data_IF_256095587615
#
_entry.id   IF_256095587615
#
_cell.length_a   1.000
_cell.length_b   1.000
_cell.length_c   1.000
_cell.angle_alpha   90.00
_cell.angle_beta   90.00
_cell.angle_gamma   90.00
#
_symmetry.space_group_name_H-M   'P 1'
#
loop_
_entity.id
_entity.type
_entity.pdbx_description
1 polymer ?
#
# COMPACT_ATOMS: atom_id res chain seq x y z
N UNK A 1 12.62 -32.25 -1.02
CA UNK A 1 12.62 -31.60 -1.91
C UNK A 1 10.96 -30.77 -1.50
N UNK A 2 10.40 -31.11 -1.30
CA UNK A 2 8.59 -30.05 -0.83
C UNK A 2 9.27 -28.92 -0.15
N UNK A 3 10.41 -28.96 0.83
CA UNK A 3 11.11 -28.68 2.07
C UNK A 3 11.67 -27.33 0.98
N UNK A 4 12.39 -27.25 -0.20
CA UNK A 4 13.01 -26.23 -0.57
C UNK A 4 12.19 -25.54 -1.83
N UNK A 5 11.05 -25.96 -1.86
CA UNK A 5 10.22 -25.72 -2.66
C UNK A 5 9.34 -24.46 -1.36
N UNK A 6 8.99 -24.79 -0.59
CA UNK A 6 8.37 -23.69 0.15
C UNK A 6 9.23 -23.27 0.67
N UNK A 7 10.36 -23.23 1.08
CA UNK A 7 11.59 -22.64 1.11
C UNK A 7 11.74 -21.47 0.09
N UNK A 8 11.52 -21.79 -1.51
CA UNK A 8 11.60 -20.78 -2.21
C UNK A 8 10.96 -20.46 -2.88
N UNK A 9 9.83 -20.58 -2.14
CA UNK A 9 8.34 -19.56 -1.91
C UNK A 9 8.80 -18.58 -1.05
N UNK A 10 8.71 -19.63 0.01
CA UNK A 10 8.95 -18.13 1.47
C UNK A 10 10.04 -17.44 1.14
N UNK A 11 11.23 -17.49 0.18
CA UNK A 11 12.69 -16.33 -0.44
C UNK A 11 11.56 -15.43 -1.20
N UNK A 12 10.86 -16.08 -2.46
CA UNK A 12 10.30 -15.43 -3.52
C UNK A 12 10.02 -14.43 -3.02
N UNK A 13 8.72 -14.90 -1.64
CA UNK A 13 7.85 -14.10 -1.17
C UNK A 13 7.87 -13.24 0.05
N UNK A 14 9.85 -13.45 0.33
CA UNK A 14 10.33 -12.53 1.06
C UNK A 14 11.41 -11.54 0.16
N UNK A 15 12.08 -11.89 -0.48
CA UNK A 15 12.96 -11.42 -1.19
C UNK A 15 12.57 -10.59 -2.62
N UNK A 16 11.79 -11.15 -2.96
CA UNK A 16 11.06 -10.19 -4.27
C UNK A 16 9.21 -9.55 -3.69
N UNK A 17 9.82 -8.84 -2.06
CA UNK A 17 9.08 -7.98 -1.56
C UNK A 17 9.90 -6.30 -1.59
N UNK A 18 10.49 -6.33 -2.67
CA UNK A 18 10.06 -4.81 -2.65
C UNK A 18 9.67 -3.65 -1.92
N UNK A 19 8.19 -3.69 -2.15
CA UNK A 19 7.43 -3.04 -1.00
C UNK A 19 7.40 -2.74 0.18
N UNK A 20 7.79 -3.98 1.06
CA UNK A 20 7.69 -3.56 2.73
C UNK A 20 9.10 -2.61 3.04
N UNK A 21 10.29 -2.74 1.87
CA UNK A 21 11.34 -2.31 2.06
C UNK A 21 11.41 -0.72 2.13
N UNK A 22 9.95 -0.06 1.56
CA UNK A 22 9.52 1.29 1.46
C UNK A 22 9.22 1.66 2.98
N UNK A 23 8.87 0.62 3.57
CA UNK A 23 7.87 0.81 5.05
C UNK A 23 8.94 1.15 5.91
N UNK A 24 10.29 0.43 6.03
CA UNK A 24 11.09 0.82 6.79
C UNK A 24 11.96 2.15 6.43
N UNK A 25 11.85 2.68 5.40
CA UNK A 25 12.16 4.27 4.54
C UNK A 25 11.59 5.18 5.06
N UNK A 26 10.18 4.76 5.38
CA UNK A 26 9.13 5.72 5.57
C UNK A 26 8.87 5.89 7.11
N UNK A 27 9.63 4.96 8.21
CA UNK A 27 9.82 4.88 9.28
C UNK A 27 10.73 5.86 9.50
N UNK A 28 12.05 5.38 8.72
CA UNK A 28 13.00 6.36 8.41
C UNK A 28 13.47 8.07 8.62
N UNK A 29 12.65 8.57 7.62
CA UNK A 29 11.95 9.15 7.11
C UNK A 29 11.44 10.07 8.46
N UNK A 30 10.17 9.38 8.94
CA UNK A 30 9.40 10.22 10.39
C UNK A 30 10.12 10.39 11.11
N UNK A 31 10.95 9.42 11.29
CA UNK A 31 12.12 10.16 12.39
C UNK A 31 12.97 10.97 12.16
N UNK A 32 13.65 11.17 11.38
CA UNK A 32 14.51 12.49 10.47
C UNK A 32 13.41 13.40 10.59
N UNK A 33 12.33 13.72 10.16
CA UNK A 33 11.62 14.98 10.27
C UNK A 33 11.40 15.35 11.58
N UNK A 34 10.99 14.10 12.64
CA UNK A 34 11.01 14.60 13.98
C UNK A 34 12.37 15.49 14.45
N UNK A 35 13.67 14.56 13.96
CA UNK A 35 15.06 15.06 14.24
C UNK A 35 15.65 16.33 13.86
N UNK A 36 15.05 16.75 12.36
CA UNK A 36 14.65 18.49 11.96
C UNK A 36 14.14 19.02 12.42
N UNK A 37 12.64 18.94 12.68
CA UNK A 37 12.12 19.34 13.86
C UNK A 37 12.57 20.32 15.12
N UNK A 38 13.13 18.81 15.99
CA UNK A 38 13.83 19.71 16.97
C UNK A 38 14.98 20.18 16.94
N UNK A 39 15.53 20.26 15.74
CA UNK A 39 17.10 21.17 15.13
C UNK A 39 16.30 22.80 15.23
N UNK A 40 15.47 22.65 13.89
CA UNK A 40 14.74 23.78 13.95
C UNK A 40 14.08 24.80 14.97
N UNK A 41 13.06 24.02 15.93
CA UNK A 41 13.06 24.65 17.48
C UNK A 41 14.31 25.38 18.43
N UNK A 42 15.18 24.98 18.14
CA UNK A 42 16.91 25.42 18.74
C UNK A 42 17.44 26.46 18.32
N UNK A 43 16.62 26.92 16.86
CA UNK A 43 16.83 28.25 16.13
C UNK A 43 18.67 27.22 15.36
N UNK A 44 18.25 26.05 15.08
CA UNK A 44 19.34 26.09 13.98
C UNK A 44 18.75 26.29 12.24
N UNK A 45 19.67 26.83 11.11
CA UNK A 45 19.43 26.55 10.06
C UNK A 45 19.03 25.01 9.65
N UNK A 46 17.71 25.06 8.61
CA UNK A 46 17.90 24.03 7.88
C UNK A 46 18.98 23.50 7.15
N UNK A 47 19.04 22.48 7.70
CA UNK A 47 20.98 21.89 6.86
C UNK A 47 20.71 21.64 4.96
N UNK A 48 21.42 20.62 4.50
CA UNK A 48 21.21 19.70 3.63
C UNK A 48 21.27 18.56 4.14
N UNK A 49 20.01 18.27 4.41
CA UNK A 49 19.66 16.77 4.96
C UNK A 49 19.79 15.61 3.95
N UNK A 50 20.51 14.74 4.03
CA UNK A 50 20.50 13.12 3.15
C UNK A 50 18.70 12.71 3.78
N UNK A 51 17.74 12.72 2.94
CA UNK A 51 16.29 12.38 3.20
C UNK A 51 15.74 10.96 2.26
N UNK A 52 15.69 10.23 3.18
CA UNK A 52 15.10 9.00 2.61
C UNK A 52 14.23 8.96 1.40
N UNK A 53 13.96 8.36 0.55
CA UNK A 53 13.06 8.45 -0.75
C UNK A 53 11.93 7.46 -0.04
N UNK A 54 10.82 8.09 0.39
CA UNK A 54 9.54 7.16 0.37
C UNK A 54 8.71 7.63 -0.29
N UNK A 55 8.36 7.20 -1.46
CA UNK A 55 6.72 7.45 -1.82
C UNK A 55 6.98 9.09 -2.53
N UNK A 56 6.11 9.80 -2.36
CA UNK A 56 6.64 10.81 -2.63
C UNK A 56 6.75 11.71 -1.46
N UNK A 57 6.92 11.62 -0.49
CA UNK A 57 6.93 12.06 1.13
C UNK A 57 8.16 12.89 0.80
N UNK A 58 9.39 12.30 0.04
CA UNK A 58 10.76 12.71 0.64
C UNK A 58 11.13 13.45 -0.75
N UNK A 59 10.90 13.60 -1.44
CA UNK A 59 10.64 14.61 -2.50
C UNK A 59 9.96 16.01 -2.01
N UNK A 60 8.82 15.84 -1.28
CA UNK A 60 8.21 17.05 -1.19
C UNK A 60 8.74 17.63 -0.15
N UNK A 61 9.14 16.84 0.69
CA UNK A 61 9.78 17.30 2.02
C UNK A 61 11.09 18.04 1.52
N UNK A 62 11.62 17.58 0.53
CA UNK A 62 13.40 18.44 0.33
C UNK A 62 12.94 19.79 -0.27
N UNK A 63 12.03 19.59 -1.56
CA UNK A 63 10.96 20.80 -1.64
C UNK A 63 11.26 22.13 -0.87
N UNK A 64 9.91 21.34 0.40
CA UNK A 64 9.84 22.32 1.08
C UNK A 64 10.87 22.90 2.33
N UNK A 65 11.75 21.94 2.27
CA UNK A 65 12.79 22.55 3.03
C UNK A 65 13.81 23.49 2.25
N UNK A 66 13.69 23.24 0.81
CA UNK A 66 14.30 24.03 0.02
C UNK A 66 13.56 25.05 -0.38
N UNK A 67 12.49 25.17 -0.15
CA UNK A 67 11.75 26.46 -0.25
C UNK A 67 11.48 27.23 1.54
N UNK A 68 11.41 26.68 2.39
CA UNK A 68 12.18 27.34 3.42
C UNK A 68 13.53 28.20 3.58
N UNK A 69 14.35 27.52 2.88
CA UNK A 69 15.86 28.05 2.79
C UNK A 69 15.63 29.26 1.80
N UNK A 70 15.40 29.25 0.33
CA UNK A 70 15.00 29.93 -0.17
C UNK A 70 13.96 31.45 -0.25
N UNK A 71 12.94 30.96 0.18
CA UNK A 71 11.82 31.76 0.05
C UNK A 71 11.15 32.20 1.60
N UNK A 72 12.46 31.41 2.42
CA UNK A 72 11.71 31.74 4.33
C UNK A 72 10.14 31.27 4.61
N UNK A 73 9.97 30.27 4.22
CA UNK A 73 8.98 29.66 4.26
C UNK A 73 8.67 29.11 5.85
N UNK A 74 8.33 29.69 6.74
CA UNK A 74 8.65 29.07 8.13
C UNK A 74 8.44 27.40 8.20
N UNK A 75 9.07 26.33 8.74
CA UNK A 75 9.13 25.42 9.07
C UNK A 75 8.12 24.83 9.77
N UNK A 76 7.63 25.70 10.57
CA UNK A 76 6.23 25.14 11.80
C UNK A 76 5.19 25.26 10.76
N UNK A 77 5.12 25.60 9.93
CA UNK A 77 3.72 25.94 8.77
C UNK A 77 3.54 24.32 8.42
N UNK A 78 4.32 23.54 7.93
CA UNK A 78 4.59 22.18 7.21
C UNK A 78 4.80 21.23 7.89
N UNK A 79 5.79 21.05 8.75
CA UNK A 79 6.60 20.09 9.15
C UNK A 79 5.51 19.51 9.86
N UNK A 80 4.89 19.79 10.57
CA UNK A 80 3.90 19.50 11.91
C UNK A 80 2.72 18.63 10.87
N UNK A 81 2.12 19.32 10.01
CA UNK A 81 1.30 18.58 8.96
C UNK A 81 2.04 17.53 7.64
N UNK A 82 2.76 17.77 7.60
CA UNK A 82 3.77 16.29 6.91
C UNK A 82 3.78 15.02 7.49
N UNK A 83 4.07 15.30 8.76
CA UNK A 83 4.02 14.31 10.25
C UNK A 83 2.90 13.67 10.35
N UNK A 84 1.78 14.42 10.41
CA UNK A 84 0.75 13.53 10.64
C UNK A 84 0.19 12.96 9.09
N UNK A 85 0.28 13.41 8.13
CA UNK A 85 0.25 12.74 7.00
C UNK A 85 0.94 11.90 6.69
N UNK A 86 2.35 12.60 6.76
CA UNK A 86 3.50 10.69 6.65
C UNK A 86 2.87 9.50 7.97
N UNK A 87 2.30 9.91 8.94
CA UNK A 87 1.78 8.81 10.20
C UNK A 87 0.93 8.03 9.58
N UNK A 88 -0.47 9.03 9.07
CA UNK A 88 -1.07 8.44 8.67
C UNK A 88 -1.06 7.36 7.55
N UNK A 89 0.00 8.17 6.18
CA UNK A 89 0.34 6.56 5.51
C UNK A 89 0.81 5.74 5.90
N UNK A 90 1.75 6.02 6.97
CA UNK A 90 2.45 4.70 7.73
C UNK A 90 1.53 3.72 8.33
N UNK A 91 1.02 4.02 8.98
CA UNK A 91 -0.32 3.22 9.87
C UNK A 91 -1.15 2.50 8.24
N UNK A 92 -1.47 3.28 7.51
CA UNK A 92 -1.68 2.31 6.00
C UNK A 92 -1.14 1.45 6.03
N UNK A 93 0.25 1.52 5.67
CA UNK A 93 0.98 0.71 4.44
C UNK A 93 1.17 -0.35 6.00
N UNK A 94 1.48 -0.07 7.49
CA UNK A 94 1.47 -1.23 8.17
C UNK A 94 0.03 -2.40 8.63
N UNK A 95 -1.04 -1.47 8.38
CA UNK A 95 -2.18 -2.32 8.12
C UNK A 95 -2.58 -3.29 6.75
N UNK A 96 -2.11 -2.57 5.87
CA UNK A 96 -1.44 -3.26 4.56
C UNK A 96 -0.86 -3.85 4.66
N UNK A 97 -0.23 -4.26 5.39
CA UNK A 97 1.50 -5.68 5.75
C UNK A 97 0.95 -6.40 6.56
N UNK A 98 -0.28 -6.19 7.35
CA UNK A 98 -0.82 -6.69 8.61
C UNK A 98 -1.51 -7.66 7.53
N UNK A 99 -3.04 -7.38 6.92
CA UNK A 99 -3.54 -8.00 5.91
C UNK A 99 -2.48 -8.93 4.74
N UNK A 100 -1.64 -8.75 4.51
CA UNK A 100 -1.38 -9.81 3.51
C UNK A 100 -0.41 -10.48 4.34
N UNK A 101 0.57 -10.45 5.67
CA UNK A 101 1.03 -11.95 6.76
C UNK A 101 0.11 -12.40 7.10
N UNK A 102 -1.55 -11.54 7.74
CA UNK A 102 -2.23 -12.52 8.66
C UNK A 102 -3.36 -13.31 6.97
N UNK A 103 -3.00 -13.39 5.56
CA UNK A 103 -3.60 -14.53 4.78
C UNK A 103 -2.42 -15.19 4.63
N UNK A 104 -1.07 -14.83 4.38
CA UNK A 104 -0.41 -15.80 4.17
C UNK A 104 -0.03 -17.34 5.40
N UNK A 105 -0.06 -16.41 6.52
CA UNK A 105 0.02 -17.10 7.60
C UNK A 105 -1.23 -18.18 7.85
N UNK A 106 -2.81 -17.63 7.41
CA UNK A 106 -3.61 -18.82 6.67
C UNK A 106 -3.35 -19.82 6.03
N UNK A 107 -2.72 -19.16 4.79
CA UNK A 107 -2.40 -20.51 3.94
C UNK A 107 -1.41 -21.34 4.47
N UNK A 108 -0.26 -21.10 4.90
CA UNK A 108 0.60 -21.92 5.90
C UNK A 108 -0.05 -22.59 7.12
N UNK A 109 -0.73 -22.33 7.55
CA UNK A 109 -1.40 -22.89 8.40
C UNK A 109 -1.92 -23.82 7.92
N UNK A 110 -3.00 -24.30 7.02
CA UNK A 110 -3.96 -24.69 6.34
C UNK A 110 -3.33 -26.13 5.62
N UNK A 111 -2.05 -25.10 4.59
CA UNK A 111 -1.35 -26.30 4.37
C UNK A 111 -1.03 -27.09 5.44
N UNK A 112 -0.15 -26.54 6.47
CA UNK A 112 0.71 -27.68 7.22
C UNK A 112 -0.62 -29.02 7.41
N UNK A 113 -1.43 -28.17 8.52
CA UNK A 113 -2.80 -29.40 8.39
C UNK A 113 -3.10 -30.35 8.02
N UNK A 114 -2.78 -29.92 6.68
CA UNK A 114 -3.33 -30.42 5.12
C UNK A 114 -2.66 -31.16 5.41
N UNK A 115 -1.59 -31.75 5.00
CA UNK A 115 0.02 -32.21 5.21
C UNK A 115 0.01 -33.47 6.58
N UNK A 116 0.41 -32.97 6.89
CA UNK A 116 0.23 -33.47 9.04
C UNK A 116 -1.13 -34.31 8.94
N UNK A 117 -2.15 -34.00 8.29
CA UNK A 117 -3.15 -35.08 8.24
C UNK A 117 -3.37 -36.25 7.30
N UNK A 118 -2.68 -35.84 6.34
CA UNK A 118 -1.79 -36.77 5.34
C UNK A 118 -1.38 -37.19 5.24
N UNK A 119 0.11 -37.20 6.33
CA UNK A 119 1.12 -38.17 6.85
C UNK A 119 0.35 -39.15 7.90
N UNK A 120 -0.50 -38.35 8.72
CA UNK A 120 -1.35 -39.67 9.71
C UNK A 120 -1.65 -40.70 8.94
N UNK A 121 -2.73 -39.82 7.97
CA UNK A 121 -3.30 -41.08 7.29
C UNK A 121 -2.96 -42.35 6.90
N UNK A 122 -1.51 -41.94 6.16
CA UNK A 122 -0.52 -42.33 5.39
C UNK A 122 -0.29 -44.04 6.16
N UNK A 123 -0.15 -44.09 7.44
CA UNK A 123 0.85 -44.51 8.64
C UNK A 123 -0.50 -46.00 8.74
N UNK A 124 -2.10 -45.88 8.28
CA UNK A 124 -3.29 -46.55 8.93
C UNK A 124 -3.76 -46.99 6.89
N UNK A 125 -3.32 -46.25 6.19
CA UNK A 125 -4.03 -46.72 4.83
C UNK A 125 -2.96 -46.43 3.62
N UNK A 126 -2.52 -47.56 3.21
CA UNK A 126 -1.39 -46.92 2.46
C UNK A 126 -2.08 -46.39 1.08
N UNK A 127 -1.62 -45.53 1.16
CA UNK A 127 -1.98 -44.42 -0.23
C UNK A 127 -1.21 -43.89 -0.83
N UNK A 128 -1.88 -43.78 -2.42
CA UNK A 128 -0.86 -43.24 -3.36
C UNK A 128 -0.22 -41.71 -2.64
N UNK A 129 0.57 -40.84 -3.13
CA UNK A 129 0.62 -39.60 -3.36
C UNK A 129 0.15 -38.79 -4.27
N UNK A 130 -0.96 -37.56 -3.73
CA UNK A 130 -1.33 -37.01 -4.91
C UNK A 130 -0.61 -35.88 -5.30
N UNK A 131 0.15 -35.82 -6.18
CA UNK A 131 0.97 -34.46 -6.48
C UNK A 131 0.06 -33.53 -6.96
N UNK A 132 -0.97 -33.76 -7.55
CA UNK A 132 -2.07 -32.44 -7.80
C UNK A 132 -2.09 -31.89 -6.83
N UNK A 133 -3.09 -32.01 -5.62
CA UNK A 133 -3.07 -31.45 -4.46
C UNK A 133 -2.13 -30.39 -3.61
N UNK A 134 -0.54 -31.25 -3.92
CA UNK A 134 0.46 -30.63 -3.99
C UNK A 134 0.56 -29.03 -4.64
N UNK A 135 0.17 -29.40 -6.16
CA UNK A 135 -0.28 -27.88 -6.86
C UNK A 135 -1.03 -26.97 -7.01
N UNK A 136 -1.84 -27.66 -6.33
CA UNK A 136 -3.72 -26.85 -6.18
C UNK A 136 -2.99 -26.06 -4.83
N UNK A 137 -2.75 -26.46 -3.66
CA UNK A 137 -2.11 -25.73 -2.54
C UNK A 137 -1.03 -24.42 -3.38
N UNK A 138 0.16 -24.69 -3.65
CA UNK A 138 0.85 -23.90 -3.87
C UNK A 138 0.54 -22.88 -4.64
N UNK A 139 -0.48 -22.96 -5.69
CA UNK A 139 -1.57 -21.98 -6.83
C UNK A 139 -1.94 -21.29 -5.84
N UNK A 140 -2.56 -21.83 -5.05
CA UNK A 140 -3.52 -21.25 -4.30
C UNK A 140 -2.75 -19.47 -3.55
N UNK A 141 -1.59 -19.76 -2.67
CA UNK A 141 -0.87 -18.61 -2.63
C UNK A 141 -0.14 -17.30 -3.05
N UNK A 142 0.48 -18.12 -4.63
CA UNK A 142 0.91 -17.47 -6.00
C UNK A 142 -0.57 -16.81 -6.08
N UNK A 143 -1.46 -17.22 -6.65
CA UNK A 143 -2.81 -16.35 -7.24
C UNK A 143 -3.60 -14.97 -5.92
N UNK A 144 -2.97 -15.34 -4.82
CA UNK A 144 -3.39 -14.54 -3.74
C UNK A 144 -2.32 -13.16 -3.82
N UNK A 145 -0.98 -13.48 -4.29
CA UNK A 145 0.19 -12.30 -4.37
C UNK A 145 -0.13 -11.87 -5.41
N UNK A 146 -0.40 -12.31 -6.69
CA UNK A 146 -0.60 -11.84 -7.94
C UNK A 146 -2.22 -10.76 -7.61
N UNK A 147 -2.73 -11.28 -7.26
CA UNK A 147 -4.46 -10.52 -6.78
C UNK A 147 -4.25 -9.29 -5.75
N UNK A 148 -3.36 -9.64 -4.80
CA UNK A 148 -2.79 -8.35 -4.21
C UNK A 148 -2.07 -7.29 -4.59
N UNK A 149 -1.28 -7.51 -5.72
CA UNK A 149 -0.32 -7.07 -6.28
C UNK A 149 -1.09 -5.86 -7.62
N UNK A 150 -1.92 -6.60 -7.81
CA UNK A 150 -2.96 -6.17 -9.14
C UNK A 150 -3.92 -4.93 -8.50
N UNK A 151 -4.50 -5.36 -7.15
CA UNK A 151 -5.55 -4.58 -6.98
C UNK A 151 -4.83 -3.14 -5.89
N UNK A 152 -3.57 -3.68 -5.46
CA UNK A 152 -2.88 -2.15 -4.85
C UNK A 152 -2.33 -1.30 -6.08
N UNK A 153 -1.62 -1.59 -7.32
CA UNK A 153 -1.46 -0.82 -8.14
C UNK A 153 -2.90 -0.09 -8.85
N UNK A 154 -3.96 -1.34 -8.99
CA UNK A 154 -5.40 -0.40 -9.14
C UNK A 154 -5.95 0.64 -8.22
N UNK A 155 -6.08 0.31 -7.58
CA UNK A 155 -6.96 1.14 -6.25
C UNK A 155 -5.74 2.27 -5.56
N UNK A 156 -4.47 2.23 -5.25
CA UNK A 156 -3.91 2.74 -4.30
C UNK A 156 -2.87 4.12 -5.57
N UNK A 157 -2.00 3.18 -6.27
CA UNK A 157 -1.34 4.20 -7.05
C UNK A 157 -1.80 5.46 -7.56
N UNK A 158 -2.83 5.44 -7.93
CA UNK A 158 -3.31 6.45 -8.59
C UNK A 158 -3.70 7.92 -7.64
N UNK A 159 -3.48 7.26 -6.48
CA UNK A 159 -3.74 8.46 -5.77
C UNK A 159 -2.70 9.17 -5.27
N UNK A 160 -1.28 8.63 -5.71
CA UNK A 160 0.23 9.00 -5.70
C UNK A 160 0.75 10.70 -5.88
N UNK A 161 -0.03 10.75 -7.31
CA UNK A 161 0.42 11.89 -7.92
C UNK A 161 -0.46 12.73 -7.88
N UNK A 162 -1.67 12.81 -7.33
CA UNK A 162 -2.84 13.69 -6.59
C UNK A 162 -1.84 14.17 -5.33
N UNK A 163 -1.87 13.45 -4.44
CA UNK A 163 -0.97 14.13 -3.11
C UNK A 163 -0.03 15.08 -3.41
N UNK A 164 0.90 14.38 -4.25
CA UNK A 164 2.37 15.45 -4.91
C UNK A 164 1.85 16.59 -5.41
N UNK A 165 1.06 16.64 -6.14
CA UNK A 165 0.55 17.76 -6.71
C UNK A 165 -0.28 19.05 -5.74
N UNK A 166 -0.42 18.39 -5.14
CA UNK A 166 -2.01 18.99 -3.64
C UNK A 166 -0.91 19.45 -3.06
N UNK A 167 0.00 18.81 -2.15
CA UNK A 167 1.04 18.95 -1.33
C UNK A 167 2.19 20.08 -2.22
N UNK A 168 2.35 20.18 -3.32
CA UNK A 168 3.22 21.17 -3.65
C UNK A 168 2.47 22.39 -4.12
N UNK A 169 1.11 22.23 -4.06
CA UNK A 169 0.78 23.32 -4.61
C UNK A 169 -0.22 24.38 -2.94
N UNK A 170 -0.06 23.19 -2.28
CA UNK A 170 -0.81 24.14 -0.61
C UNK A 170 0.71 24.71 -0.13
N UNK A 171 1.84 23.91 -0.64
CA UNK A 171 3.44 24.72 0.16
C UNK A 171 4.02 26.05 -0.95
N UNK A 172 3.27 26.14 -1.84
CA UNK A 172 3.74 27.36 -3.05
C UNK A 172 2.66 28.63 -2.41
N UNK A 173 1.37 28.45 -2.24
CA UNK A 173 1.10 28.90 -1.70
C UNK A 173 1.05 29.95 -0.34
N UNK A 174 1.83 29.27 0.43
CA UNK A 174 2.28 30.05 1.51
C UNK A 174 3.68 30.79 1.05
N UNK A 175 4.61 30.56 0.00
CA UNK A 175 5.51 30.64 -0.09
C UNK A 175 5.73 32.23 -1.01
N UNK A 176 4.38 32.97 -1.25
CA UNK A 176 4.37 34.18 -1.68
C UNK A 176 5.02 34.48 -3.24
N UNK A 177 4.92 33.27 -3.96
CA UNK A 177 5.20 33.34 -5.35
C UNK A 177 4.00 33.85 -6.07
N UNK A 178 4.20 34.06 -7.76
CA UNK A 178 3.01 34.60 -8.49
C UNK A 178 2.09 33.42 -9.02
N UNK A 179 0.54 33.63 -8.75
CA UNK A 179 -0.31 32.59 -9.25
C UNK A 179 0.34 31.67 -10.31
N UNK A 180 0.95 32.24 -11.74
CA UNK A 180 1.93 31.54 -13.02
C UNK A 180 2.96 30.09 -12.17
N UNK A 181 3.97 30.80 -11.47
CA UNK A 181 4.44 29.98 -10.65
C UNK A 181 4.17 29.12 -10.29
N UNK A 182 3.48 29.13 -9.15
CA UNK A 182 2.66 28.00 -8.49
C UNK A 182 1.80 27.32 -8.99
N UNK A 183 1.08 27.75 -10.24
CA UNK A 183 0.31 26.57 -11.23
C UNK A 183 1.21 25.41 -12.22
N UNK A 184 2.19 26.23 -12.44
CA UNK A 184 3.26 25.31 -13.13
C UNK A 184 4.05 24.54 -12.05
N UNK A 185 4.49 24.74 -11.42
CA UNK A 185 5.24 24.20 -10.54
C UNK A 185 4.53 22.91 -9.92
N UNK A 186 3.31 23.57 -9.56
CA UNK A 186 2.55 22.49 -8.78
C UNK A 186 1.98 20.86 -9.64
N UNK A 187 2.03 21.60 -11.12
CA UNK A 187 1.04 20.26 -12.26
C UNK A 187 -0.20 20.03 -11.73
N UNK A 188 -1.08 21.06 -10.92
CA UNK A 188 -2.44 20.25 -10.40
C UNK A 188 -3.18 20.32 -11.81
N UNK A 189 -2.93 21.39 -12.43
CA UNK A 189 -3.81 21.59 -13.34
C UNK A 189 -3.70 19.98 -14.82
N UNK A 190 -2.39 19.45 -14.98
CA UNK A 190 -1.83 18.65 -15.90
C UNK A 190 -2.98 16.92 -15.32
N UNK A 191 -3.30 16.95 -14.00
CA UNK A 191 -3.39 15.65 -13.56
C UNK A 191 -4.55 14.97 -14.12
N UNK A 192 -4.32 13.97 -14.72
CA UNK A 192 -5.58 13.06 -15.85
C UNK A 192 -6.33 12.59 -14.76
N UNK A 193 -7.58 12.45 -14.04
CA UNK A 193 -8.39 11.43 -13.20
C UNK A 193 -8.76 10.63 -14.22
N UNK A 194 -8.47 9.29 -13.44
CA UNK A 194 -8.57 7.69 -14.52
C UNK A 194 -9.60 7.11 -13.10
N UNK A 195 -9.69 7.19 -11.61
CA UNK A 195 -10.32 7.03 -10.63
C UNK A 195 -11.68 8.15 -10.57
N UNK A 196 -13.06 7.36 -10.57
CA UNK A 196 -14.41 8.03 -10.64
C UNK A 196 -14.30 8.97 -9.63
N UNK A 197 -13.93 8.61 -8.26
CA UNK A 197 -13.59 9.65 -7.07
C UNK A 197 -12.90 10.70 -6.98
N UNK A 198 -11.95 10.67 -7.81
CA UNK A 198 -10.15 11.54 -8.53
C UNK A 198 -11.02 12.89 -9.45
N UNK A 199 -12.43 11.96 -10.39
CA UNK A 199 -12.86 12.86 -10.84
C UNK A 199 -13.55 13.68 -10.50
N UNK A 200 -14.33 13.55 -9.31
CA UNK A 200 -14.85 14.61 -8.71
C UNK A 200 -14.40 15.41 -7.90
N UNK A 201 -13.31 15.13 -6.92
CA UNK A 201 -12.33 16.09 -6.65
C UNK A 201 -11.57 17.06 -7.66
N UNK A 202 -10.54 16.40 -8.43
CA UNK A 202 -10.26 17.20 -9.53
C UNK A 202 -11.46 18.32 -10.11
N UNK A 203 -12.90 18.06 -10.48
CA UNK A 203 -13.80 18.79 -11.59
C UNK A 203 -13.91 20.19 -10.19
N UNK A 204 -14.37 19.97 -8.78
CA UNK A 204 -14.20 20.50 -7.82
C UNK A 204 -13.24 21.58 -7.48
N UNK A 205 -12.25 21.79 -7.88
CA UNK A 205 -10.98 21.89 -7.80
C UNK A 205 -10.28 22.91 -9.20
N UNK A 206 -10.57 22.28 -10.24
CA UNK A 206 -11.03 22.92 -11.51
C UNK A 206 -11.00 24.54 -12.20
N UNK A 207 -12.63 24.68 -11.59
CA UNK A 207 -13.00 26.17 -11.68
C UNK A 207 -12.40 26.96 -10.75
N UNK A 208 -12.23 27.07 -9.40
CA UNK A 208 -11.89 27.76 -8.50
C UNK A 208 -9.84 28.03 -8.81
N UNK A 209 -9.37 27.36 -9.30
CA UNK A 209 -8.60 27.59 -9.45
C UNK A 209 -7.83 28.31 -10.93
N UNK A 210 -8.56 28.11 -11.65
CA UNK A 210 -8.63 29.24 -13.34
C UNK A 210 -9.32 30.41 -12.61
N UNK A 211 -10.25 30.89 -11.43
CA UNK A 211 -10.70 31.82 -11.14
C UNK A 211 -9.80 32.33 -10.23
N UNK A 212 -8.87 31.68 -9.31
CA UNK A 212 -7.47 32.38 -8.49
C UNK A 212 -6.66 32.60 -9.71
N UNK A 213 -6.71 32.44 -11.12
CA UNK A 213 -5.22 32.67 -11.64
C UNK A 213 -5.78 33.80 -12.64
N UNK A 214 -6.78 33.91 -12.57
CA UNK A 214 -7.59 35.14 -13.00
C UNK A 214 -7.77 36.64 -12.54
N UNK A 215 -8.68 36.14 -11.46
CA UNK A 215 -9.13 37.48 -10.82
C UNK A 215 -8.33 37.57 -8.91
N UNK A 216 -7.50 36.46 -9.03
CA UNK A 216 -6.98 36.59 -7.42
C UNK A 216 -7.35 36.29 -6.25
N UNK A 217 -8.63 35.21 -6.47
CA UNK A 217 -9.63 34.74 -5.57
C UNK A 217 -8.87 34.01 -4.65
N UNK A 218 -9.07 33.83 -3.14
CA UNK A 218 -8.15 33.70 -2.06
C UNK A 218 -8.40 32.19 -2.21
N UNK A 219 -7.81 30.95 -2.68
CA UNK A 219 -7.96 30.21 -2.77
C UNK A 219 -7.23 28.95 -1.89
N UNK A 220 -6.39 29.21 -0.52
CA UNK A 220 -6.25 28.72 -0.08
C UNK A 220 -6.66 27.49 1.14
N UNK A 221 -8.20 28.40 1.74
CA UNK A 221 -9.00 27.06 2.47
C UNK A 221 -9.87 26.10 1.78
N UNK A 222 -9.88 26.60 0.37
CA UNK A 222 -10.35 25.24 -0.67
C UNK A 222 -9.82 24.39 -1.04
N UNK A 223 -8.10 24.68 -1.09
CA UNK A 223 -6.73 23.53 -1.41
C UNK A 223 -7.30 22.80 0.16
N UNK A 224 -7.06 23.12 1.58
CA UNK A 224 -7.13 22.15 2.59
C UNK A 224 -8.04 21.47 2.57
N UNK A 225 -9.01 22.07 2.19
CA UNK A 225 -10.65 21.55 2.48
C UNK A 225 -10.48 19.83 1.14
N UNK A 226 -9.91 20.70 0.32
CA UNK A 226 -9.74 19.28 -1.16
C UNK A 226 -8.80 18.50 -0.23
N UNK A 227 -7.56 18.80 0.07
CA UNK A 227 -6.37 17.76 0.76
C UNK A 227 -7.21 16.82 1.58
N UNK A 228 -8.09 17.06 2.65
CA UNK A 228 -8.60 16.48 3.52
C UNK A 228 -9.66 15.73 2.50
N UNK A 229 -10.78 16.26 1.95
CA UNK A 229 -11.32 15.43 0.93
C UNK A 229 -10.66 14.05 0.28
N UNK A 230 -9.64 14.56 -0.46
CA UNK A 230 -8.93 13.30 -0.75
C UNK A 230 -8.00 12.40 0.15
N UNK A 231 -7.58 12.79 1.42
CA UNK A 231 -7.76 11.65 2.26
C UNK A 231 -8.43 10.89 2.89
N UNK A 232 -10.24 11.43 3.03
CA UNK A 232 -11.16 10.93 2.86
C UNK A 232 -11.51 9.66 2.27
N UNK A 233 -11.49 10.25 0.67
CA UNK A 233 -11.30 9.24 -0.31
C UNK A 233 -10.43 7.79 -0.69
N UNK A 234 -9.26 8.42 -0.34
CA UNK A 234 -8.20 7.51 0.03
C UNK A 234 -8.86 6.49 0.92
N UNK A 235 -9.09 7.04 2.26
CA UNK A 235 -9.32 6.37 3.31
C UNK A 235 -10.58 5.03 2.82
N UNK A 236 -11.50 5.60 2.40
CA UNK A 236 -12.75 5.07 1.52
C UNK A 236 -12.06 3.87 0.58
N UNK A 237 -11.61 4.62 0.13
CA UNK A 237 -11.14 3.49 -1.16
C UNK A 237 -10.38 2.80 -0.70
N UNK A 238 -9.05 2.70 0.55
CA UNK A 238 -8.35 1.93 1.73
C UNK A 238 -9.28 0.60 2.29
N UNK A 239 -10.45 0.73 2.92
CA UNK A 239 -11.14 0.20 3.01
C UNK A 239 -12.17 -1.15 2.11
N UNK A 240 -12.53 -0.26 0.98
CA UNK A 240 -13.12 -0.92 -0.15
C UNK A 240 -11.61 -2.00 -0.41
N UNK A 241 -10.41 -1.64 -0.51
CA UNK A 241 -9.08 -2.56 -1.21
C UNK A 241 -9.27 -3.47 0.09
N UNK A 242 -9.40 -3.44 1.50
CA UNK A 242 -9.35 -4.27 2.96
C UNK A 242 -10.52 -5.11 2.76
N UNK A 243 -11.87 -4.55 1.72
CA UNK A 243 -12.34 -5.98 1.98
C UNK A 243 -12.47 -6.59 0.50
N UNK A 244 -12.18 -6.74 -0.59
CA UNK A 244 -12.27 -7.16 -1.41
C UNK A 244 -10.79 -8.50 -1.39
N UNK A 245 -9.59 -7.81 -0.70
CA UNK A 245 -8.70 -8.61 -0.14
C UNK A 245 -9.31 -9.56 0.28
N UNK A 246 -10.03 -9.57 1.42
CA UNK A 246 -10.20 -10.48 2.11
C UNK A 246 -11.56 -11.88 1.32
N UNK A 247 -12.45 -11.08 1.11
CA UNK A 247 -13.33 -12.14 -0.31
C UNK A 247 -12.47 -12.84 -1.13
N UNK A 248 -11.41 -12.25 -1.41
CA UNK A 248 -10.27 -12.81 -2.50
C UNK A 248 -9.33 -14.00 -2.04
N UNK A 249 -9.46 -13.91 -0.22
CA UNK A 249 -8.13 -15.14 0.40
C UNK A 249 -9.86 -15.88 0.45
N UNK A 250 -10.83 -15.36 0.72
CA UNK A 250 -11.70 -16.13 1.30
C UNK A 250 -12.07 -17.51 0.12
N UNK A 251 -12.10 -16.32 -1.28
CA UNK A 251 -12.63 -17.36 -2.27
C UNK A 251 -11.12 -18.72 -3.08
N UNK A 252 -9.51 -18.12 -2.90
CA UNK A 252 -8.46 -19.05 -2.86
C UNK A 252 -9.03 -19.91 -1.40
N UNK A 253 -9.39 -20.00 0.28
CA UNK A 253 -8.97 -20.58 1.14
C UNK A 253 -10.21 -21.76 0.00
N UNK A 254 -11.53 -21.35 -0.14
CA UNK A 254 -12.63 -22.03 -0.59
C UNK A 254 -12.43 -23.24 -2.22
N UNK A 255 -11.66 -22.59 -3.08
CA UNK A 255 -11.21 -23.04 -4.44
C UNK A 255 -9.73 -23.80 -4.28
N UNK A 256 -8.69 -23.49 -3.55
CA UNK A 256 -7.64 -23.88 -3.46
C UNK A 256 -7.66 -25.12 -2.25
N UNK A 257 -7.77 -24.50 -1.48
CA UNK A 257 -7.33 -25.16 0.13
C UNK A 257 -8.30 -26.33 0.61
N UNK A 258 -9.76 -26.20 -0.12
CA UNK A 258 -10.96 -27.15 0.23
C UNK A 258 -10.54 -27.93 -0.62
N UNK A 259 -11.01 -27.31 -1.79
CA UNK A 259 -10.54 -28.57 -3.39
C UNK A 259 -9.38 -29.28 -3.30
N UNK A 260 -8.35 -29.22 -2.76
CA UNK A 260 -7.11 -29.84 -2.32
C UNK A 260 -7.04 -30.55 -1.18
N UNK A 261 -7.82 -30.26 -0.38
CA UNK A 261 -8.37 -30.98 1.08
C UNK A 261 -9.14 -32.28 0.37
N UNK A 262 -10.29 -31.98 -0.35
CA UNK A 262 -11.25 -32.81 -0.96
C UNK A 262 -10.55 -34.22 -1.52
N UNK A 263 -9.06 -33.79 -2.37
CA UNK A 263 -8.49 -34.25 -3.06
C UNK A 263 -7.41 -35.66 -2.42
N UNK A 264 -7.13 -34.94 -1.50
CA UNK A 264 -6.28 -36.24 -0.14
C UNK A 264 -6.63 -36.81 0.50
N UNK A 265 -8.14 -36.26 0.61
CA UNK A 265 -8.98 -37.54 1.62
C UNK A 265 -9.86 -38.38 0.91
N UNK A 266 -10.59 -38.10 -0.73
CA UNK A 266 -10.43 -38.99 -2.08
C UNK A 266 -9.34 -39.92 -1.85
N UNK A 267 -8.24 -39.72 -2.39
CA UNK A 267 -6.56 -40.16 -2.60
C UNK A 267 -6.64 -41.05 -1.16
N UNK A 268 -7.01 -40.77 -0.23
CA UNK A 268 -6.93 -41.57 0.96
C UNK A 268 -7.85 -43.07 1.25
N UNK A 269 -8.97 -42.51 0.84
CA UNK A 269 -10.51 -43.43 1.21
C UNK A 269 -10.97 -44.27 0.07
N UNK A 270 -10.51 -43.77 -1.27
CA UNK A 270 -10.72 -44.67 -2.51
C UNK A 270 -10.10 -46.12 -2.47
N UNK A 271 -8.82 -45.88 -2.50
CA UNK A 271 -8.41 -48.01 -1.85
C UNK A 271 -8.97 -48.62 -0.61
N UNK A 272 -9.26 -48.28 0.70
CA UNK A 272 -10.16 -48.73 1.41
C UNK A 272 -11.40 -49.28 0.91
N UNK A 273 -11.88 -48.12 0.00
CA UNK A 273 -13.67 -48.40 -0.46
C UNK A 273 -13.34 -49.59 -1.66
N UNK A 274 -12.51 -49.95 -2.16
CA UNK A 274 -11.99 -51.20 -2.72
C UNK A 274 -11.99 -52.49 -2.34
N UNK A 275 -11.01 -51.84 -1.20
CA UNK A 275 -10.69 -53.38 -0.18
C UNK A 275 -12.04 -53.99 0.44
N UNK A 276 -12.92 -53.50 0.85
CA UNK A 276 -14.55 -53.89 1.35
C UNK A 276 -15.63 -53.99 0.45
N UNK A 277 -15.24 -53.81 -1.15
CA UNK A 277 -16.28 -54.20 -1.78
C UNK A 277 -15.45 -56.04 -2.72
N UNK A 278 -14.93 -56.38 -2.58
CA UNK A 278 -13.54 -56.94 -2.53
C UNK A 278 -14.04 -58.76 -1.54
#
# INVERSE_FOLDING_TARGET
>A
MIFFFLWGLCYFAIFKFSPFSSLKKGQLLFLKIFDIEEELYCGQIPGIYALEEYKFFGTIFHELLEYSRVFGLPPNSFIPRLRVYLGRDLRFEKEVEKIFWEGMAQFLLIFIISWAFKFYAATIIPSSTNYWALILQISGPISFVLAFFFLRKQILLPFSPYFGAYYKLWALLKVGCSTGEILGKSKVLELRPKASALKQIHRKIKRPLKSWEQQGTPIAPLIELVMEELWEVYDQEFQRFHKMLKIISFLILAFFYLGAYFMLVWGSLAPFLIDLEG
#
